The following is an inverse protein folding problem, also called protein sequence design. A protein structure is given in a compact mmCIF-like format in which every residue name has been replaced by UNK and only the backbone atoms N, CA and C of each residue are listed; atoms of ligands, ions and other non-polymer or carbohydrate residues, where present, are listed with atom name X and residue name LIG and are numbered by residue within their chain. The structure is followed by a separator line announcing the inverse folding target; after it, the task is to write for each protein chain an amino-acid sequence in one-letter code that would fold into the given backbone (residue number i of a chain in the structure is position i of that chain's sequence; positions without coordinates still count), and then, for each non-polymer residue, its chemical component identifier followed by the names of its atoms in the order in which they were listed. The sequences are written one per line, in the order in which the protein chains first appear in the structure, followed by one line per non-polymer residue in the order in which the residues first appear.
data_IF_191575699253
#
_entry.id   IF_191575699253
#
_cell.length_a   1.000
_cell.length_b   1.000
_cell.length_c   1.000
_cell.angle_alpha   90.00
_cell.angle_beta   90.00
_cell.angle_gamma   90.00
#
_symmetry.space_group_name_H-M   'P 1'
#
loop_
_entity.id
_entity.type
_entity.pdbx_description
1 polymer ?
#
# COMPACT_ATOMS: atom_id res chain seq x y z
N UNK A 1 -21.27 2.07 -15.00
CA UNK A 1 -21.57 0.47 -14.32
C UNK A 1 -22.65 1.20 -12.98
N UNK A 2 -23.72 1.19 -13.33
CA UNK A 2 -25.13 1.43 -12.29
C UNK A 2 -25.18 0.18 -11.20
N UNK A 3 -24.58 0.64 -10.02
CA UNK A 3 -24.14 -0.28 -8.66
C UNK A 3 -25.60 -0.40 -8.29
N UNK A 4 -26.71 0.90 -8.46
CA UNK A 4 -27.78 0.52 -8.10
C UNK A 4 -28.88 -0.88 -9.12
N UNK A 5 -28.53 -1.40 -10.01
CA UNK A 5 -29.01 -2.30 -11.00
C UNK A 5 -30.23 -1.85 -11.24
N UNK A 6 -30.99 0.01 -11.30
CA UNK A 6 -32.04 0.42 -12.10
C UNK A 6 -31.93 1.01 -13.67
N UNK A 7 -30.91 0.54 -13.89
CA UNK A 7 -30.40 1.24 -15.63
C UNK A 7 -30.23 2.51 -15.75
N UNK A 8 -29.50 2.95 -14.49
CA UNK A 8 -29.42 4.72 -14.79
C UNK A 8 -27.84 4.80 -15.64
N UNK A 9 -27.51 5.90 -15.94
CA UNK A 9 -26.78 6.08 -16.29
C UNK A 9 -25.75 7.41 -15.60
N UNK A 10 -25.39 6.19 -14.41
CA UNK A 10 -24.84 6.57 -13.50
C UNK A 10 -22.94 6.19 -13.55
N UNK A 11 -22.55 7.11 -13.43
CA UNK A 11 -21.18 6.79 -13.72
C UNK A 11 -20.66 6.75 -11.83
N UNK A 12 -19.79 6.26 -12.14
CA UNK A 12 -19.03 5.78 -10.73
C UNK A 12 -18.08 7.18 -10.34
N UNK A 13 -17.84 8.21 -9.15
CA UNK A 13 -17.08 9.28 -9.09
C UNK A 13 -16.02 9.04 -7.73
N UNK A 14 -14.71 9.40 -7.90
CA UNK A 14 -13.67 9.04 -6.98
C UNK A 14 -14.58 9.34 -5.55
N UNK A 15 -13.84 8.94 -4.64
CA UNK A 15 -14.35 9.12 -3.42
C UNK A 15 -13.19 10.33 -3.18
N UNK A 16 -14.52 11.41 -2.01
CA UNK A 16 -13.57 12.31 -1.61
C UNK A 16 -12.83 12.11 -0.27
N UNK A 17 -11.76 13.16 0.15
CA UNK A 17 -10.78 12.87 1.45
C UNK A 17 -10.33 11.90 1.78
N UNK A 18 -9.57 10.89 0.84
CA UNK A 18 -9.32 9.67 0.79
C UNK A 18 -7.79 10.02 1.54
N UNK A 19 -7.41 9.25 2.49
CA UNK A 19 -6.01 9.45 3.10
C UNK A 19 -5.41 8.16 2.41
N UNK A 20 -4.20 8.83 1.83
CA UNK A 20 -3.57 7.70 1.78
C UNK A 20 -1.97 7.29 2.78
N UNK A 21 -1.44 5.98 2.48
CA UNK A 21 -0.19 6.42 3.00
C UNK A 21 0.87 7.22 2.21
N UNK A 22 2.15 7.63 2.87
CA UNK A 22 2.88 8.19 2.35
C UNK A 22 3.47 7.50 0.38
N UNK A 23 3.71 8.49 0.20
CA UNK A 23 4.31 8.11 -1.37
C UNK A 23 5.66 7.25 -1.54
N UNK A 24 5.39 6.30 -1.77
CA UNK A 24 6.37 4.75 -1.19
C UNK A 24 5.86 3.71 -2.34
N UNK A 25 7.12 3.46 -3.29
CA UNK A 25 7.06 2.13 -3.39
C UNK A 25 7.72 0.80 -3.06
N UNK A 26 7.31 -0.15 -3.21
CA UNK A 26 8.75 -1.68 -3.55
C UNK A 26 8.98 -1.95 -4.64
N UNK A 27 10.20 -1.72 -4.86
CA UNK A 27 11.01 -2.56 -6.57
C UNK A 27 11.93 -3.47 -6.54
N UNK A 28 12.01 -4.20 -7.19
CA UNK A 28 12.77 -5.08 -7.50
C UNK A 28 14.16 -4.15 -7.42
N UNK A 29 15.31 -4.76 -6.78
CA UNK A 29 16.31 -4.04 -6.46
C UNK A 29 17.60 -4.26 -7.93
N UNK A 30 17.94 -3.03 -8.19
CA UNK A 30 18.85 -3.17 -9.21
C UNK A 30 19.94 -3.45 -8.96
N UNK A 31 20.61 -3.53 -8.42
CA UNK A 31 21.34 -4.05 -8.00
C UNK A 31 21.59 -5.60 -6.70
N UNK A 32 20.55 -6.34 -7.31
CA UNK A 32 20.47 -7.72 -6.48
C UNK A 32 21.02 -8.74 -7.41
N UNK A 33 22.40 -9.19 -7.40
CA UNK A 33 23.19 -10.02 -8.24
C UNK A 33 22.60 -11.40 -7.96
N UNK A 34 21.98 -12.40 -7.14
CA UNK A 34 21.56 -13.49 -7.22
C UNK A 34 19.51 -13.27 -7.26
N UNK A 35 19.34 -13.91 -8.30
CA UNK A 35 17.77 -13.68 -8.36
C UNK A 35 17.05 -15.39 -8.87
N UNK A 36 18.14 -16.10 -8.13
CA UNK A 36 17.67 -17.53 -8.04
C UNK A 36 16.28 -17.63 -7.35
N UNK A 37 15.82 -16.94 -6.37
CA UNK A 37 14.40 -16.88 -4.96
C UNK A 37 13.73 -15.83 -5.83
N UNK A 38 13.93 -15.37 -6.62
CA UNK A 38 13.17 -14.17 -7.27
C UNK A 38 11.39 -14.56 -7.93
N UNK A 39 11.78 -15.86 -8.27
CA UNK A 39 9.67 -16.09 -8.37
C UNK A 39 9.50 -16.92 -7.68
N UNK A 40 10.15 -17.53 -6.64
CA UNK A 40 9.13 -17.97 -5.33
C UNK A 40 8.71 -16.36 -4.25
N UNK A 41 9.78 -15.26 -4.28
CA UNK A 41 9.28 -13.81 -3.77
C UNK A 41 8.60 -13.58 -4.63
N UNK A 42 8.00 -13.61 -5.68
CA UNK A 42 7.09 -12.88 -6.60
C UNK A 42 5.67 -13.81 -6.01
N UNK A 43 6.08 -14.90 -5.89
CA UNK A 43 4.53 -16.20 -5.53
C UNK A 43 4.32 -15.52 -4.50
N UNK A 44 5.28 -15.56 -3.27
CA UNK A 44 4.83 -15.35 -2.01
C UNK A 44 4.01 -13.60 -1.92
N UNK A 45 5.00 -12.90 -2.72
CA UNK A 45 3.79 -11.52 -2.77
C UNK A 45 2.84 -11.76 -3.35
N UNK A 46 2.42 -12.51 -4.28
CA UNK A 46 0.79 -12.82 -4.99
C UNK A 46 -0.22 -13.76 -4.53
N UNK A 47 0.69 -14.19 -2.95
CA UNK A 47 -0.26 -15.28 -2.61
C UNK A 47 -0.83 -14.36 -1.05
N UNK A 48 -0.24 -13.57 -1.06
CA UNK A 48 -0.04 -12.47 0.40
C UNK A 48 -1.04 -11.22 -0.29
N UNK A 49 -1.14 -10.85 -1.46
CA UNK A 49 -1.44 -9.59 -2.24
C UNK A 49 -2.38 -10.08 -3.33
N UNK A 50 -2.73 -8.91 -4.43
CA UNK A 50 -3.59 -8.86 -5.11
C UNK A 50 -2.36 -8.61 -6.41
N UNK A 51 -2.33 -9.65 -7.13
CA UNK A 51 -1.48 -9.34 -8.21
C UNK A 51 -2.32 -9.84 -9.81
N UNK A 52 -3.54 -9.84 -9.29
CA UNK A 52 -4.91 -9.94 -11.05
C UNK A 52 -4.31 -9.03 -12.08
N UNK A 53 -4.05 -7.86 -11.45
CA UNK A 53 -3.74 -6.75 -12.97
C UNK A 53 -2.45 -7.20 -13.56
N UNK A 54 -1.35 -8.51 -13.43
CA UNK A 54 0.07 -8.52 -13.95
C UNK A 54 -0.98 -9.93 -15.22
N UNK A 55 -2.15 -10.57 -15.01
CA UNK A 55 -2.81 -10.79 -16.11
C UNK A 55 -2.67 -10.89 -17.44
N UNK A 56 -2.99 -11.62 -18.24
CA UNK A 56 -2.98 -11.49 -19.86
C UNK A 56 -4.39 -10.31 -19.87
N UNK A 57 -4.62 -9.60 -20.70
CA UNK A 57 -5.70 -8.77 -20.92
C UNK A 57 -5.82 -7.62 -19.74
N UNK A 58 -5.23 -7.83 -18.83
CA UNK A 58 -5.19 -6.91 -17.52
C UNK A 58 -4.29 -5.46 -17.31
N UNK A 59 -3.97 -4.97 -16.74
CA UNK A 59 -4.00 -3.15 -17.01
C UNK A 59 -2.30 -3.12 -16.51
N UNK A 60 -1.83 -4.17 -16.18
CA UNK A 60 -0.32 -4.36 -15.91
C UNK A 60 0.20 -5.74 -17.14
N UNK A 61 -0.38 -5.75 -17.81
CA UNK A 61 -0.20 -7.01 -18.81
C UNK A 61 1.45 -6.92 -19.93
N UNK A 62 1.57 -5.28 -20.10
CA UNK A 62 2.18 -4.89 -20.61
C UNK A 62 3.70 -4.32 -19.68
N UNK A 63 4.16 -5.15 -18.61
CA UNK A 63 4.97 -4.83 -17.89
C UNK A 63 5.87 -5.30 -18.63
N UNK A 64 7.58 -5.08 -18.43
CA UNK A 64 8.75 -6.05 -18.49
C UNK A 64 9.18 -7.10 -17.20
N UNK A 65 9.71 -7.80 -17.07
CA UNK A 65 10.06 -9.10 -16.14
C UNK A 65 10.39 -7.91 -14.66
N UNK A 66 10.88 -6.69 -15.03
CA UNK A 66 11.72 -6.00 -13.92
C UNK A 66 10.07 -5.42 -12.80
N UNK A 67 9.47 -4.97 -13.90
CA UNK A 67 7.98 -4.09 -13.61
C UNK A 67 6.70 -5.49 -12.78
N UNK A 68 6.85 -6.47 -13.61
CA UNK A 68 6.16 -7.43 -12.96
C UNK A 68 6.48 -7.93 -11.88
N UNK A 69 8.27 -8.42 -11.18
CA UNK A 69 8.30 -8.13 -10.00
C UNK A 69 8.27 -7.21 -8.69
N UNK A 70 7.95 -6.08 -9.64
CA UNK A 70 8.18 -4.60 -8.95
C UNK A 70 6.79 -4.30 -8.54
N UNK A 71 5.75 -5.27 -9.37
CA UNK A 71 4.50 -4.90 -9.22
C UNK A 71 3.97 -5.63 -7.64
N UNK A 72 4.30 -7.19 -7.74
CA UNK A 72 4.02 -8.28 -6.86
C UNK A 72 4.96 -7.46 -5.69
N UNK A 73 6.02 -7.19 -5.71
CA UNK A 73 6.53 -6.70 -4.21
C UNK A 73 5.73 -5.41 -3.65
N UNK A 74 5.35 -4.06 -4.64
CA UNK A 74 4.70 -3.20 -4.43
C UNK A 74 3.48 -3.86 -3.87
N UNK A 75 2.52 -4.78 -4.50
CA UNK A 75 0.93 -5.26 -3.61
C UNK A 75 1.59 -5.85 -1.90
N UNK A 76 2.23 -6.40 -2.15
CA UNK A 76 2.81 -6.85 -0.66
C UNK A 76 2.81 -5.64 -0.17
N UNK A 77 3.78 -5.11 -0.46
CA UNK A 77 4.43 -3.69 1.06
C UNK A 77 3.38 -2.61 1.17
N UNK A 78 2.14 -2.67 0.34
CA UNK A 78 0.89 -1.70 0.31
C UNK A 78 0.15 -2.09 1.27
N UNK A 79 -0.29 -3.83 1.37
CA UNK A 79 -1.13 -4.10 1.81
C UNK A 79 -0.31 -4.53 3.71
N UNK A 80 0.58 -4.24 3.80
CA UNK A 80 1.22 -4.55 4.64
C UNK A 80 1.75 -2.86 5.53
N UNK A 81 0.98 -2.42 5.11
CA UNK A 81 1.05 -0.97 5.78
C UNK A 81 2.28 -0.40 5.59
N UNK A 82 3.22 -0.52 4.53
CA UNK A 82 4.47 0.12 4.23
C UNK A 82 5.52 -0.91 4.95
N UNK A 83 5.38 -1.49 6.05
CA UNK A 83 6.35 -1.64 7.48
C UNK A 83 7.64 -2.05 6.37
N UNK A 84 9.02 -1.54 7.08
CA UNK A 84 10.31 -1.11 6.24
C UNK A 84 10.66 -2.93 5.95
N UNK A 85 10.18 -3.86 6.92
CA UNK A 85 10.91 -5.05 6.25
C UNK A 85 9.73 -5.91 5.19
N UNK A 86 8.82 -5.64 5.06
CA UNK A 86 7.72 -6.46 3.88
C UNK A 86 8.02 -5.19 2.15
N UNK A 87 9.62 -4.85 2.13
CA UNK A 87 10.13 -4.58 1.31
C UNK A 87 11.43 -5.25 1.23
N UNK A 88 11.79 -5.94 1.66
CA UNK A 88 12.96 -6.87 1.87
C UNK A 88 13.09 -8.07 0.63
N UNK A 89 12.49 -8.69 0.48
CA UNK A 89 12.18 -10.25 -0.59
C UNK A 89 13.67 -10.71 -0.31
N UNK A 90 14.07 -10.86 0.62
CA UNK A 90 15.78 -11.49 0.94
C UNK A 90 16.56 -10.69 -0.15
N UNK A 91 16.69 -9.19 0.16
CA UNK A 91 17.71 -8.21 -0.61
C UNK A 91 16.93 -8.56 -2.17
N UNK A 92 16.21 -8.65 -2.09
CA UNK A 92 15.56 -8.43 -3.60
C UNK A 92 15.04 -7.44 -4.43
N UNK A 93 14.38 -6.80 -3.07
CA UNK A 93 13.42 -5.46 -3.11
C UNK A 93 14.15 -4.35 -2.74
N UNK A 94 13.29 -3.33 -2.93
CA UNK A 94 13.85 -1.95 -2.00
C UNK A 94 13.24 -1.04 -2.31
N UNK A 95 12.95 -0.16 -1.34
CA UNK A 95 12.13 1.50 -0.81
C UNK A 95 12.07 2.18 -2.11
N UNK A 96 11.46 2.79 -3.13
CA UNK A 96 11.59 4.20 -3.94
C UNK A 96 10.54 4.89 -3.78
N UNK A 97 11.29 6.25 -3.51
CA UNK A 97 10.16 7.44 -4.00
C UNK A 97 9.78 7.50 -5.26
N UNK A 98 10.22 6.78 -6.08
CA UNK A 98 10.09 7.23 -7.53
C UNK A 98 8.15 6.63 -7.74
N UNK A 99 7.97 6.92 -8.71
CA UNK A 99 6.50 6.79 -9.12
C UNK A 99 7.13 5.27 -10.22
N UNK A 100 6.68 4.36 -10.42
CA UNK A 100 6.92 3.23 -11.16
C UNK A 100 5.54 2.98 -11.65
N UNK A 101 4.38 3.39 -11.56
CA UNK A 101 3.22 3.67 -12.43
C UNK A 101 3.52 3.77 -14.16
N UNK A 102 3.46 2.88 -14.85
CA UNK A 102 3.13 3.18 -16.61
C UNK A 102 2.24 3.09 -17.32
N UNK A 103 1.96 3.65 -18.44
CA UNK A 103 0.71 3.77 -19.15
C UNK A 103 -0.67 3.71 -18.26
N UNK A 104 -1.29 2.23 -18.39
CA UNK A 104 -2.41 1.99 -17.76
C UNK A 104 -2.27 1.07 -16.62
N UNK A 105 -0.95 0.94 -16.15
CA UNK A 105 -0.24 0.78 -14.59
C UNK A 105 -0.44 1.24 -13.66
N UNK A 106 -0.89 1.44 -12.93
CA UNK A 106 -0.83 2.04 -11.70
C UNK A 106 -0.40 1.18 -10.44
N UNK A 107 1.01 1.49 -10.04
CA UNK A 107 1.40 0.96 -8.98
C UNK A 107 0.82 1.67 -7.54
N UNK A 108 -0.22 1.76 -7.04
CA UNK A 108 -1.13 1.81 -6.13
C UNK A 108 0.24 2.09 -4.81
N UNK A 109 -0.91 3.13 -3.72
CA UNK A 109 -0.37 3.46 -2.46
C UNK A 109 -1.63 2.95 -1.75
N UNK A 110 -1.35 2.44 -0.84
CA UNK A 110 -2.77 1.79 0.13
C UNK A 110 -3.13 3.16 0.97
N UNK A 111 -4.38 2.96 1.27
CA UNK A 111 -5.50 4.12 1.61
C UNK A 111 -4.61 4.22 3.27
N UNK A 112 -4.59 5.12 3.90
CA UNK A 112 -4.07 5.21 5.26
C UNK A 112 -4.85 4.88 5.99
N UNK A 113 -4.88 4.17 7.37
CA UNK A 113 -5.79 4.25 8.90
C UNK A 113 -6.26 5.44 8.92
N UNK A 114 -8.02 5.69 8.66
CA UNK A 114 -8.22 7.21 9.47
C UNK A 114 -7.91 7.32 10.94
N UNK A 115 -6.69 7.68 11.20
CA UNK A 115 -6.82 7.77 12.99
C UNK A 115 -7.74 9.07 13.47
N UNK A 116 -9.00 8.53 13.96
CA UNK A 116 -9.98 8.97 14.51
C UNK A 116 -8.90 9.67 15.56
N UNK A 117 -7.83 11.46 15.08
CA UNK A 117 -7.71 12.20 16.19
C UNK A 117 -8.72 12.33 17.30
N UNK A 118 -8.88 11.34 17.95
CA UNK A 118 -9.49 11.72 19.44
C UNK A 118 -8.46 13.03 19.55
N UNK A 119 -9.33 14.15 19.24
CA UNK A 119 -8.63 15.15 19.74
C UNK A 119 -8.75 15.40 21.72
N UNK A 120 -8.08 14.65 22.05
CA UNK A 120 -7.83 14.31 23.42
C UNK A 120 -7.97 15.81 23.87
N UNK A 121 -9.00 16.33 24.50
CA UNK A 121 -9.26 17.62 24.67
C UNK A 121 -8.40 17.62 26.26
N UNK A 122 -7.18 19.03 26.23
CA UNK A 122 -6.57 18.83 27.23
C UNK A 122 -7.01 18.57 28.29
N UNK A 123 -8.18 18.97 28.72
CA UNK A 123 -8.59 19.20 30.18
C UNK A 123 -8.80 17.41 31.08
N UNK A 124 -8.93 16.51 30.27
CA UNK A 124 -9.30 14.85 30.82
C UNK A 124 -7.89 14.89 31.70
N UNK A 125 -6.75 15.31 31.25
CA UNK A 125 -4.86 14.72 31.80
C UNK A 125 -5.30 15.57 33.26
N UNK A 126 -5.68 16.59 33.82
CA UNK A 126 -5.59 17.50 34.93
C UNK A 126 -6.23 16.60 36.35
N UNK A 127 -6.83 16.33 35.93
CA UNK A 127 -7.87 15.70 37.04
C UNK A 127 -7.51 14.51 37.62
N UNK A 128 -6.22 14.17 37.26
CA UNK A 128 -5.70 12.92 38.07
C UNK A 128 -4.61 13.27 38.71
N UNK A 129 -3.37 14.33 38.48
CA UNK A 129 -2.65 15.11 38.88
C UNK A 129 -3.35 15.71 40.43
N UNK A 130 -4.25 16.66 40.36
CA UNK A 130 -4.77 17.14 41.35
C UNK A 130 -5.38 16.87 42.87
N UNK A 131 -5.62 15.27 42.46
CA UNK A 131 -6.12 14.62 43.84
C UNK A 131 -4.71 14.35 44.80
N UNK A 132 -3.15 14.07 43.89
CA UNK A 132 -2.28 13.70 45.06
C UNK A 132 -2.21 14.75 45.73
N UNK A 133 -1.86 15.94 45.65
CA UNK A 133 -1.88 16.96 46.54
C UNK A 133 -2.74 17.85 47.32
N UNK A 134 -3.70 17.16 47.44
CA UNK A 134 -4.59 17.33 48.71
C UNK A 134 -4.38 16.54 49.83
N UNK A 135 -4.00 15.23 49.60
CA UNK A 135 -3.39 14.50 50.57
C UNK A 135 -2.06 13.94 51.17
N UNK A 136 -1.26 15.12 51.14
CA UNK A 136 -0.03 15.70 51.64
C UNK A 136 -0.22 16.81 52.34
#
# INVERSE_FOLDING_TARGET
MDISGQGQDKHLVAAKNVQYLPNRWCMLNPNATDLSKLANNIDYACTFSDCTSLGYGSSCNNLDAIGNASYAFNMFYQVQNQLDLSCDFEGLAMVTNRNLSQGTCNFIIQTGKYSISHKVLPGIVVLLSGFIFLLL
#
